data_IF_353859916253
#
_entry.id   IF_353859916253
#
_cell.length_a   1.000
_cell.length_b   1.000
_cell.length_c   1.000
_cell.angle_alpha   90.00
_cell.angle_beta   90.00
_cell.angle_gamma   90.00
#
_symmetry.space_group_name_H-M   'P 1'
#
loop_
_entity.id
_entity.type
_entity.pdbx_description
1 polymer ?
#
# COMPACT_ATOMS: atom_id res chain seq x y z
N UNK A 1 35.92 17.64 -46.25
CA UNK A 1 34.56 18.47 -46.28
C UNK A 1 33.53 17.60 -46.72
N UNK A 2 32.28 16.99 -46.71
CA UNK A 2 31.49 17.52 -46.16
C UNK A 2 29.70 16.51 -46.43
N UNK A 3 29.06 16.62 -45.61
CA UNK A 3 27.54 15.90 -46.13
C UNK A 3 27.19 15.21 -46.98
N UNK A 4 26.86 13.70 -45.97
CA UNK A 4 25.36 13.37 -46.24
C UNK A 4 25.26 11.87 -45.48
N UNK A 5 25.58 12.16 -44.51
CA UNK A 5 24.99 10.87 -43.27
C UNK A 5 24.39 11.90 -42.49
N UNK A 6 22.89 11.86 -42.09
CA UNK A 6 22.37 12.75 -41.07
C UNK A 6 20.84 11.88 -41.08
N UNK A 7 20.18 11.95 -40.05
CA UNK A 7 19.18 11.26 -39.42
C UNK A 7 18.67 10.34 -39.62
N UNK A 8 18.84 8.96 -38.91
CA UNK A 8 18.36 8.02 -38.51
C UNK A 8 18.84 7.39 -37.46
N UNK A 9 18.66 8.54 -35.88
CA UNK A 9 19.35 7.45 -35.10
C UNK A 9 18.27 8.52 -33.91
N UNK A 10 16.96 7.45 -33.74
CA UNK A 10 15.64 8.39 -32.76
C UNK A 10 16.13 7.36 -31.46
N UNK A 11 16.80 8.13 -30.72
CA UNK A 11 17.19 7.50 -29.72
C UNK A 11 15.92 6.97 -29.22
N UNK A 12 16.61 6.23 -27.98
CA UNK A 12 15.72 5.29 -27.06
C UNK A 12 15.23 6.76 -26.22
N UNK A 13 13.65 6.79 -25.52
CA UNK A 13 13.05 7.36 -24.97
C UNK A 13 13.56 6.81 -23.35
N UNK A 14 14.59 7.99 -22.84
CA UNK A 14 14.92 8.00 -21.52
C UNK A 14 13.85 8.06 -20.60
N UNK A 15 13.30 6.88 -19.91
CA UNK A 15 12.14 6.78 -18.82
C UNK A 15 13.21 8.13 -17.90
N UNK A 16 12.40 8.76 -17.28
CA UNK A 16 12.98 9.76 -16.56
C UNK A 16 13.02 8.81 -15.22
N UNK A 17 14.16 8.42 -15.02
CA UNK A 17 14.43 7.70 -13.70
C UNK A 17 14.77 8.91 -12.54
N UNK A 18 13.37 9.22 -11.82
CA UNK A 18 14.10 10.15 -10.40
C UNK A 18 12.65 9.52 -9.68
N UNK A 19 13.53 8.58 -8.50
CA UNK A 19 13.29 8.93 -7.24
C UNK A 19 14.47 9.18 -5.99
N UNK A 20 14.83 9.86 -5.47
CA UNK A 20 16.10 9.78 -4.73
C UNK A 20 15.13 8.69 -3.33
N UNK A 21 16.63 8.36 -3.22
CA UNK A 21 16.47 7.09 -2.43
C UNK A 21 15.23 7.49 -1.09
N UNK A 22 14.98 7.05 -0.52
CA UNK A 22 13.69 7.27 0.71
C UNK A 22 13.81 6.47 1.89
N UNK A 23 14.18 7.20 2.65
CA UNK A 23 15.08 6.63 4.21
C UNK A 23 14.20 5.71 4.69
N UNK A 24 12.76 5.82 4.77
CA UNK A 24 11.59 4.86 5.08
C UNK A 24 11.58 4.37 4.66
N UNK A 25 11.87 4.02 3.05
CA UNK A 25 11.44 2.72 2.51
C UNK A 25 12.24 1.99 1.87
N UNK A 26 13.88 2.65 1.71
CA UNK A 26 15.27 1.37 1.28
C UNK A 26 15.75 1.14 2.63
N UNK A 27 15.76 1.74 3.71
CA UNK A 27 16.56 1.17 5.04
C UNK A 27 17.50 2.21 4.91
N UNK A 28 17.69 3.08 3.98
CA UNK A 28 18.71 4.22 3.87
C UNK A 28 18.74 5.16 4.93
N UNK A 29 19.07 5.39 6.22
CA UNK A 29 19.37 6.09 6.76
C UNK A 29 18.18 7.37 7.74
N UNK A 30 16.82 6.60 8.32
CA UNK A 30 16.13 6.39 8.92
C UNK A 30 17.11 6.90 10.26
N UNK A 31 17.96 7.84 11.00
CA UNK A 31 18.29 7.58 11.99
C UNK A 31 17.71 7.24 13.56
N UNK A 32 16.26 6.86 13.46
CA UNK A 32 15.18 6.59 14.32
C UNK A 32 14.55 5.86 13.54
N UNK A 33 14.62 4.58 13.16
CA UNK A 33 13.12 3.67 12.60
C UNK A 33 12.61 3.88 14.37
N UNK A 34 11.03 3.44 13.91
CA UNK A 34 10.19 3.59 15.07
C UNK A 34 10.31 2.36 15.97
N UNK A 35 10.72 2.46 17.15
CA UNK A 35 10.64 1.12 17.98
C UNK A 35 9.78 0.66 18.73
N UNK A 36 8.61 1.35 18.39
CA UNK A 36 7.24 0.74 19.09
C UNK A 36 6.61 -0.25 18.32
N UNK A 37 7.23 -0.23 16.80
CA UNK A 37 6.16 -0.83 15.88
C UNK A 37 6.78 -2.50 16.14
N UNK A 38 6.08 -3.57 15.90
CA UNK A 38 6.32 -4.90 15.81
C UNK A 38 7.05 -5.32 14.68
N UNK A 39 7.84 -6.14 14.58
CA UNK A 39 8.58 -6.69 13.12
C UNK A 39 7.35 -6.99 12.02
N UNK A 40 6.29 -7.43 12.04
CA UNK A 40 5.40 -7.56 11.35
C UNK A 40 4.81 -6.31 10.70
N UNK A 41 4.75 -5.82 11.29
CA UNK A 41 4.21 -4.03 10.96
C UNK A 41 5.14 -3.78 9.79
N UNK A 42 6.72 -3.57 10.60
CA UNK A 42 8.13 -2.72 9.80
C UNK A 42 7.64 -3.74 8.31
N UNK A 43 7.77 -5.04 8.20
CA UNK A 43 7.97 -5.77 6.84
C UNK A 43 6.66 -5.48 6.41
N UNK A 44 5.23 -4.82 6.68
CA UNK A 44 3.81 -4.80 6.02
C UNK A 44 4.11 -3.94 5.68
N UNK A 45 5.05 -2.53 6.28
CA UNK A 45 5.34 -1.13 5.65
C UNK A 45 6.23 -1.63 4.32
N UNK A 46 7.24 -1.70 4.66
CA UNK A 46 8.36 -1.94 3.00
C UNK A 46 7.96 -2.99 1.93
N UNK A 47 6.46 -3.74 1.90
CA UNK A 47 5.63 -4.18 0.72
C UNK A 47 4.61 -3.09 0.66
N UNK A 48 4.26 -2.18 1.00
CA UNK A 48 3.30 -1.54 0.61
C UNK A 48 3.59 -0.38 0.31
N UNK A 49 4.68 0.27 1.32
CA UNK A 49 5.19 1.78 1.34
C UNK A 49 5.92 2.59 -0.19
N UNK A 50 6.25 1.31 -1.17
CA UNK A 50 6.54 1.92 -2.06
C UNK A 50 5.14 2.52 -3.05
N UNK A 51 4.37 1.79 -3.17
CA UNK A 51 3.23 2.16 -4.27
C UNK A 51 2.66 3.26 -3.41
N UNK A 52 2.74 3.43 -1.83
CA UNK A 52 2.04 4.70 -1.15
C UNK A 52 2.92 5.54 -1.40
N UNK A 53 4.34 5.71 -1.69
CA UNK A 53 5.03 7.13 -1.83
C UNK A 53 4.74 7.89 -3.42
N UNK A 54 4.55 6.34 -4.00
CA UNK A 54 4.74 6.82 -5.65
C UNK A 54 2.82 7.38 -5.59
N UNK A 55 2.25 7.09 -4.52
CA UNK A 55 0.57 7.28 -5.14
C UNK A 55 0.77 8.75 -4.71
N UNK A 56 1.44 9.47 -3.25
CA UNK A 56 1.63 10.84 -2.93
C UNK A 56 2.03 12.09 -3.99
N UNK A 57 3.22 10.85 -4.76
CA UNK A 57 3.46 12.02 -5.93
C UNK A 57 2.91 11.98 -6.84
N UNK A 58 1.83 11.07 -7.46
CA UNK A 58 1.39 11.21 -8.33
C UNK A 58 -0.18 12.40 -7.89
N UNK A 59 -0.78 12.12 -6.35
CA UNK A 59 -1.36 12.91 -6.10
C UNK A 59 -0.52 14.33 -6.46
N UNK A 60 0.30 14.94 -6.50
CA UNK A 60 0.73 16.54 -6.66
C UNK A 60 1.00 16.65 -5.28
N UNK A 61 1.05 15.96 -4.05
CA UNK A 61 1.33 16.54 -2.66
C UNK A 61 2.68 17.57 -2.37
N UNK A 62 2.70 18.51 -2.77
CA UNK A 62 3.57 19.76 -2.65
C UNK A 62 3.69 20.49 -1.25
N UNK A 63 4.23 20.67 -0.62
CA UNK A 63 4.34 21.19 0.64
C UNK A 63 5.15 22.57 0.50
N UNK A 64 4.68 23.42 -0.69
CA UNK A 64 5.46 24.19 -1.28
C UNK A 64 4.24 25.47 -1.03
N UNK A 65 4.90 26.78 -0.64
CA UNK A 65 3.96 28.16 -0.31
C UNK A 65 3.54 27.99 1.19
N UNK A 66 2.21 28.82 1.13
CA UNK A 66 1.69 29.00 2.02
C UNK A 66 0.55 27.74 2.01
N UNK A 67 0.26 26.58 1.52
CA UNK A 67 -0.60 25.55 1.11
C UNK A 67 -0.80 25.00 2.11
N UNK A 68 -1.93 24.89 3.03
CA UNK A 68 -2.69 23.56 4.00
C UNK A 68 -3.11 22.97 3.57
N UNK A 69 -2.73 21.66 4.52
CA UNK A 69 -3.14 20.21 3.55
C UNK A 69 -3.82 19.85 5.21
N UNK A 70 -5.54 19.20 4.78
CA UNK A 70 -5.86 18.56 5.49
C UNK A 70 -6.38 17.09 5.09
N UNK A 71 -5.60 15.88 5.04
CA UNK A 71 -5.47 14.87 4.88
C UNK A 71 -6.22 13.77 5.63
N UNK A 72 -6.66 12.84 4.76
CA UNK A 72 -7.66 11.74 5.50
C UNK A 72 -6.39 10.15 4.93
N UNK A 73 -5.99 10.14 6.12
CA UNK A 73 -5.00 8.71 6.34
C UNK A 73 -5.80 7.29 6.05
N UNK A 74 -6.94 7.08 5.22
CA UNK A 74 -7.78 6.19 5.42
C UNK A 74 -7.58 5.12 5.84
N UNK A 75 -7.72 3.97 6.05
CA UNK A 75 -7.56 2.69 6.23
C UNK A 75 -6.28 2.83 6.47
N UNK A 76 -5.75 3.17 7.36
CA UNK A 76 -4.28 3.74 7.71
C UNK A 76 -3.18 2.86 8.32
N UNK A 77 -3.80 1.45 8.83
CA UNK A 77 -2.30 0.76 9.54
C UNK A 77 -1.96 1.42 10.67
N UNK A 78 -0.57 0.80 10.46
CA UNK A 78 0.56 1.50 11.67
C UNK A 78 1.21 3.27 11.19
N UNK A 79 0.69 3.43 10.21
CA UNK A 79 0.39 4.82 9.34
C UNK A 79 1.32 5.08 8.44
N UNK A 80 2.26 4.20 7.52
CA UNK A 80 2.94 4.57 6.32
C UNK A 80 2.38 5.68 5.61
N UNK A 81 1.41 6.02 5.21
CA UNK A 81 1.39 7.07 4.54
C UNK A 81 1.26 8.26 5.00
N UNK A 82 0.64 8.52 6.31
CA UNK A 82 0.88 9.27 7.80
C UNK A 82 2.73 9.78 8.01
N UNK A 83 3.68 8.46 7.95
CA UNK A 83 4.87 9.10 7.79
C UNK A 83 5.65 9.45 6.93
N UNK A 84 5.05 9.04 5.86
CA UNK A 84 5.89 9.92 3.99
C UNK A 84 5.05 11.37 4.08
N UNK A 85 3.95 11.53 4.76
CA UNK A 85 3.30 13.22 4.72
C UNK A 85 3.93 13.93 5.56
N UNK A 86 4.59 13.45 6.80
CA UNK A 86 5.34 13.87 8.25
C UNK A 86 6.69 14.29 7.51
N UNK A 87 7.33 13.07 6.88
CA UNK A 87 8.42 13.24 6.05
C UNK A 87 8.93 14.52 4.82
N UNK A 88 7.95 14.15 3.90
CA UNK A 88 8.01 15.79 3.22
C UNK A 88 7.44 16.40 3.52
N UNK A 89 6.44 16.49 4.40
CA UNK A 89 6.54 18.11 5.23
C UNK A 89 7.38 18.73 6.18
N UNK A 90 8.30 18.01 6.49
CA UNK A 90 9.52 17.71 7.49
C UNK A 90 10.80 18.55 6.78
N UNK A 91 10.40 18.64 5.36
CA UNK A 91 11.38 18.73 4.36
C UNK A 91 11.21 20.66 3.59
N UNK A 92 10.11 20.99 4.11
CA UNK A 92 9.44 21.77 3.62
C UNK A 92 9.88 22.86 4.68
N UNK A 93 9.78 24.09 4.58
CA UNK A 93 9.87 25.86 5.22
C UNK A 93 8.38 26.37 5.21
N UNK A 94 7.51 25.56 4.76
CA UNK A 94 6.01 26.48 4.64
C UNK A 94 4.95 25.31 4.72
N UNK A 95 3.51 25.46 5.18
CA UNK A 95 2.58 24.58 4.82
C UNK A 95 2.34 23.72 6.26
N UNK A 96 1.05 23.92 6.73
CA UNK A 96 0.17 23.44 7.16
C UNK A 96 -0.24 22.24 6.77
N UNK A 97 0.27 20.66 7.97
CA UNK A 97 -0.42 19.31 7.50
C UNK A 97 -1.29 19.29 8.73
N UNK A 98 -2.46 18.97 8.68
CA UNK A 98 -3.20 18.21 9.57
C UNK A 98 -4.17 17.32 8.96
N UNK A 99 -3.73 15.70 9.58
CA UNK A 99 -3.82 14.19 9.09
C UNK A 99 -4.72 14.11 10.19
N UNK A 100 -5.67 13.46 9.61
CA UNK A 100 -6.73 12.50 10.44
C UNK A 100 -6.36 10.89 9.96
N UNK A 101 -5.99 10.30 10.79
CA UNK A 101 -5.94 8.93 9.96
C UNK A 101 -6.68 8.06 11.26
N UNK A 102 -7.25 6.81 9.93
CA UNK A 102 -8.30 5.88 10.91
C UNK A 102 -8.27 4.59 10.31
N UNK A 103 -8.89 3.65 11.21
CA UNK A 103 -8.93 2.51 11.02
C UNK A 103 -9.94 1.86 11.70
N UNK A 104 -10.11 0.66 10.88
CA UNK A 104 -11.34 -0.19 12.15
C UNK A 104 -10.69 -1.05 13.18
N UNK A 105 -9.77 -1.32 13.00
CA UNK A 105 -8.76 -2.49 14.06
C UNK A 105 -8.19 -1.27 15.06
N UNK A 106 -9.31 -1.09 16.08
CA UNK A 106 -8.14 -0.31 17.42
C UNK A 106 -6.79 -0.70 17.77
N UNK A 107 -6.50 -1.76 17.52
CA UNK A 107 -4.83 -2.47 18.12
C UNK A 107 -3.98 -1.90 16.70
N UNK A 108 -4.16 -1.79 15.85
CA UNK A 108 -2.96 -1.17 14.96
C UNK A 108 -3.41 0.50 14.96
N UNK A 109 -4.28 1.23 15.64
CA UNK A 109 -4.63 2.73 16.20
C UNK A 109 -3.45 2.68 17.17
N UNK A 110 -3.83 1.65 18.13
CA UNK A 110 -2.34 1.99 19.51
C UNK A 110 -1.72 1.93 19.06
N UNK A 111 -0.80 0.75 18.08
CA UNK A 111 0.39 1.26 17.10
C UNK A 111 0.94 2.66 16.97
N UNK A 112 -0.40 2.98 15.86
CA UNK A 112 0.27 4.15 15.45
C UNK A 112 0.33 5.56 16.51
N UNK A 113 -0.85 5.12 17.43
CA UNK A 113 0.02 6.37 18.80
C UNK A 113 0.69 6.31 19.22
N UNK A 114 1.46 5.26 19.22
CA UNK A 114 2.82 5.34 20.28
C UNK A 114 3.93 5.34 19.27
N UNK A 115 3.39 5.34 17.84
CA UNK A 115 4.38 5.83 16.70
C UNK A 115 4.32 7.31 16.75
N UNK A 116 3.01 8.18 16.63
CA UNK A 116 2.80 9.09 16.48
C UNK A 116 3.87 10.02 17.94
N UNK A 117 3.73 9.51 19.03
CA UNK A 117 4.57 10.11 20.39
C UNK A 117 6.12 9.94 20.34
N UNK A 118 6.34 8.46 19.63
CA UNK A 118 8.17 8.60 19.72
C UNK A 118 8.42 9.67 18.51
N UNK A 119 7.76 9.14 17.55
CA UNK A 119 8.37 10.27 16.58
C UNK A 119 8.09 11.81 16.68
N UNK A 120 6.99 12.40 17.72
CA UNK A 120 7.03 13.68 17.65
C UNK A 120 6.06 14.09 17.07
N UNK A 121 4.78 13.93 16.35
CA UNK A 121 4.30 14.30 14.83
C UNK A 121 3.32 14.71 15.66
N UNK A 122 2.84 16.35 15.29
CA UNK A 122 1.96 17.43 15.69
C UNK A 122 0.73 17.15 14.34
N UNK A 123 -0.14 17.33 14.53
CA UNK A 123 -1.11 17.75 13.30
C UNK A 123 -2.00 16.30 13.40
N UNK A 124 -2.05 15.53 13.91
CA UNK A 124 -2.17 13.63 13.81
C UNK A 124 -3.40 13.16 14.56
N UNK A 125 -4.13 13.04 14.14
CA UNK A 125 -5.61 12.87 15.18
C UNK A 125 -6.02 11.70 14.76
N UNK A 126 -6.34 10.66 15.57
CA UNK A 126 -6.38 8.94 15.47
C UNK A 126 -7.50 8.71 15.89
N UNK A 127 -8.60 8.17 14.69
CA UNK A 127 -9.95 7.87 14.68
C UNK A 127 -10.55 6.75 14.36
N UNK A 128 -11.13 5.93 14.91
CA UNK A 128 -11.87 4.82 15.09
C UNK A 128 -13.05 4.66 14.11
N UNK A 129 -13.35 4.08 12.90
CA UNK A 129 -14.41 3.98 12.04
C UNK A 129 -14.24 3.20 10.80
N UNK A 130 -15.21 2.71 10.03
CA UNK A 130 -15.48 1.77 9.62
C UNK A 130 -15.32 3.03 8.27
N UNK A 131 -14.17 2.30 7.04
CA UNK A 131 -14.65 3.47 5.82
C UNK A 131 -15.69 3.38 4.92
N UNK A 132 -16.75 2.75 5.27
CA UNK A 132 -17.77 2.55 4.66
C UNK A 132 -18.92 3.30 5.25
N UNK A 133 -18.36 4.07 6.36
CA UNK A 133 -19.51 4.86 7.21
C UNK A 133 -18.37 5.82 7.89
N UNK A 134 -17.78 7.31 7.16
CA UNK A 134 -16.93 8.16 7.46
C UNK A 134 -17.88 9.07 8.27
N UNK A 135 -17.22 9.48 9.56
CA UNK A 135 -18.13 10.31 9.90
C UNK A 135 -17.54 11.32 10.48
N UNK A 136 -16.79 11.68 9.31
CA UNK A 136 -16.25 13.66 8.57
C UNK A 136 -17.29 14.19 8.25
N UNK A 137 -17.14 15.61 8.47
CA UNK A 137 -17.93 16.62 7.49
C UNK A 137 -17.74 16.89 6.23
N UNK A 138 -18.74 17.30 5.49
CA UNK A 138 -18.73 17.43 4.25
C UNK A 138 -17.62 18.68 3.29
N UNK A 139 -16.43 18.12 2.59
CA UNK A 139 -15.81 19.30 1.87
C UNK A 139 -15.10 19.74 3.09
N UNK A 140 -14.35 18.81 3.67
CA UNK A 140 -13.15 19.40 4.69
C UNK A 140 -11.51 18.96 4.58
N UNK A 141 -11.79 18.51 3.46
CA UNK A 141 -10.27 17.38 3.42
C UNK A 141 -9.79 18.01 2.02
N UNK A 142 -8.52 18.00 1.69
CA UNK A 142 -7.73 18.29 0.63
C UNK A 142 -7.67 17.33 -0.06
N UNK A 143 -7.35 16.09 0.48
CA UNK A 143 -6.88 15.15 0.04
C UNK A 143 -7.51 13.66 0.79
N UNK A 144 -7.81 12.40 0.45
CA UNK A 144 -7.98 11.42 1.25
C UNK A 144 -7.04 10.24 0.01
N UNK A 145 -6.20 9.19 0.90
CA UNK A 145 -5.21 8.26 0.57
C UNK A 145 -6.13 7.23 1.20
N UNK A 146 -5.96 5.85 0.90
CA UNK A 146 -6.22 4.48 0.84
C UNK A 146 -5.14 3.70 0.38
N UNK A 147 -4.35 3.29 1.18
CA UNK A 147 -3.27 2.89 0.72
C UNK A 147 -3.61 0.86 1.15
N UNK A 148 -3.75 0.33 -0.16
CA UNK A 148 -4.26 -1.16 -0.29
C UNK A 148 -5.55 -1.65 0.68
N UNK A 149 -6.26 -0.71 1.00
CA UNK A 149 -7.56 -0.51 2.00
C UNK A 149 -9.05 -1.03 1.28
N UNK A 150 -8.92 -0.36 0.26
CA UNK A 150 -10.04 -0.80 -0.64
C UNK A 150 -10.98 -1.86 -0.41
N UNK A 151 -9.71 -2.52 -1.09
CA UNK A 151 -10.38 -3.77 -1.31
C UNK A 151 -11.04 -5.08 -0.39
N UNK A 152 -10.47 -4.50 0.88
CA UNK A 152 -11.06 -5.43 2.15
C UNK A 152 -12.24 -4.55 2.26
N UNK A 153 -12.97 -3.64 2.00
CA UNK A 153 -14.53 -3.44 2.01
C UNK A 153 -15.52 -4.29 1.07
N UNK A 154 -16.22 -4.64 1.90
CA UNK A 154 -17.45 -5.40 1.22
C UNK A 154 -18.55 -4.02 0.12
N UNK A 155 -17.89 -2.76 0.66
CA UNK A 155 -19.08 -1.79 0.11
C UNK A 155 -18.08 -0.62 -0.27
N UNK A 156 -17.72 -0.87 -1.48
CA UNK A 156 -16.47 0.45 -1.82
C UNK A 156 -17.29 1.11 -2.81
N UNK A 157 -18.75 0.74 -3.13
CA UNK A 157 -19.56 2.14 -3.35
C UNK A 157 -19.29 3.64 -2.39
N UNK A 158 -19.44 3.05 -1.00
CA UNK A 158 -20.03 3.79 0.31
C UNK A 158 -19.01 4.03 0.68
N UNK A 159 -17.48 3.41 0.52
CA UNK A 159 -16.61 4.15 0.43
C UNK A 159 -16.07 5.42 0.00
N UNK A 160 -16.59 4.77 -1.54
CA UNK A 160 -15.95 6.08 -2.40
C UNK A 160 -16.87 7.28 -2.37
N UNK A 161 -17.82 7.06 -2.20
CA UNK A 161 -18.88 7.96 -1.51
C UNK A 161 -18.74 8.90 -0.71
N UNK A 162 -18.43 8.20 0.26
CA UNK A 162 -17.88 9.00 1.55
C UNK A 162 -16.86 9.63 1.50
N UNK A 163 -15.67 9.44 0.68
CA UNK A 163 -14.54 10.06 0.21
C UNK A 163 -14.71 11.18 -0.64
N UNK A 164 -15.99 11.07 -1.73
CA UNK A 164 -16.14 12.32 -2.51
C UNK A 164 -16.78 13.12 -2.16
N UNK A 165 -17.94 12.73 -0.93
CA UNK A 165 -18.21 13.89 -0.06
C UNK A 165 -17.74 14.95 0.94
N UNK A 166 -16.36 13.87 1.90
CA UNK A 166 -15.45 14.82 2.68
C UNK A 166 -14.46 15.82 1.45
N UNK A 167 -14.29 15.35 -0.02
CA UNK A 167 -13.30 16.05 -0.30
C UNK A 167 -13.97 17.65 -0.66
N UNK A 168 -12.90 18.49 -0.93
CA UNK A 168 -13.31 19.92 -1.20
C UNK A 168 -13.32 19.55 -2.69
N UNK A 169 -13.88 20.46 -3.03
CA UNK A 169 -13.78 20.68 -4.72
C UNK A 169 -12.39 21.40 -4.85
N UNK A 170 -11.52 20.47 -5.91
CA UNK A 170 -10.03 20.90 -6.13
C UNK A 170 -9.73 19.54 -5.65
N UNK A 171 -10.47 18.66 -4.58
CA UNK A 171 -9.69 17.88 -3.30
C UNK A 171 -9.66 16.52 -4.47
N UNK A 172 -8.28 15.71 -3.94
CA UNK A 172 -7.92 14.79 -4.38
C UNK A 172 -7.89 13.25 -3.69
N UNK A 173 -8.54 12.25 -4.40
CA UNK A 173 -8.35 10.80 -4.00
C UNK A 173 -7.33 10.22 -4.25
N UNK A 174 -6.78 9.57 -3.75
CA UNK A 174 -5.59 8.10 -4.24
C UNK A 174 -5.97 7.05 -3.39
N UNK A 175 -5.90 5.99 -4.41
CA UNK A 175 -6.49 4.48 -3.83
C UNK A 175 -5.15 3.81 -4.55
N UNK A 176 -4.64 2.48 -3.48
CA UNK A 176 -3.65 1.56 -4.14
C UNK A 176 -4.32 0.11 -3.96
N UNK A 177 -4.07 -0.59 -5.13
CA UNK A 177 -4.73 -1.91 -5.03
C UNK A 177 -3.20 -3.24 -5.24
N UNK A 178 -3.94 -4.45 -5.29
CA UNK A 178 -2.82 -5.08 -5.64
C UNK A 178 -3.45 -5.50 -7.31
N UNK A 179 -2.25 -5.32 -8.36
CA UNK A 179 -2.82 -5.74 -9.52
C UNK A 179 -2.30 -6.92 -9.59
N UNK A 180 -1.21 -7.55 -9.28
CA UNK A 180 -1.04 -9.24 -9.08
C UNK A 180 -0.41 -9.11 -8.25
N UNK A 181 -0.53 -10.40 -7.17
CA UNK A 181 0.66 -11.08 -6.06
C UNK A 181 1.49 -12.18 -6.65
N UNK A 182 2.91 -11.49 -7.24
CA UNK A 182 3.31 -12.24 -8.30
C UNK A 182 4.75 -13.03 -7.18
N UNK A 183 4.69 -13.35 -6.09
CA UNK A 183 5.05 -13.78 -5.14
C UNK A 183 4.40 -15.13 -4.75
N UNK A 184 3.01 -14.98 -5.20
CA UNK A 184 1.92 -16.28 -4.54
C UNK A 184 2.42 -17.93 -4.82
N UNK A 185 3.42 -17.91 -5.92
CA UNK A 185 4.03 -18.78 -6.31
C UNK A 185 4.49 -19.92 -5.31
N UNK A 186 5.22 -18.98 -4.18
CA UNK A 186 5.69 -19.58 -3.14
C UNK A 186 4.86 -20.45 -2.09
N UNK A 187 3.74 -19.73 -1.14
CA UNK A 187 2.76 -20.61 -0.77
C UNK A 187 2.07 -21.74 -1.57
N UNK A 188 2.17 -21.67 -2.32
CA UNK A 188 1.43 -22.73 -3.11
C UNK A 188 2.60 -24.23 -3.46
N UNK A 189 3.44 -23.63 -3.30
CA UNK A 189 4.71 -24.71 -3.57
C UNK A 189 4.97 -25.20 -2.36
N UNK A 190 4.91 -24.39 -1.29
CA UNK A 190 5.16 -24.50 0.38
C UNK A 190 3.90 -25.63 0.71
N UNK A 191 2.93 -25.72 0.15
CA UNK A 191 1.99 -26.28 0.38
C UNK A 191 1.91 -27.33 -0.34
N UNK A 192 2.59 -27.86 -1.81
CA UNK A 192 2.84 -28.87 -2.33
C UNK A 192 4.05 -29.79 -1.77
N UNK A 193 4.97 -29.04 -1.21
CA UNK A 193 6.76 -29.73 -1.04
C UNK A 193 6.21 -30.19 0.58
N UNK A 194 5.74 -29.46 1.32
CA UNK A 194 5.84 -29.72 2.76
C UNK A 194 4.80 -29.87 3.67
N UNK A 195 3.01 -29.48 2.72
CA UNK A 195 1.92 -30.03 3.60
C UNK A 195 1.08 -30.84 2.42
N UNK A 196 1.20 -31.75 1.52
CA UNK A 196 1.01 -31.97 0.66
C UNK A 196 -0.78 -32.56 0.50
N UNK A 197 -1.03 -33.02 1.72
CA UNK A 197 -2.35 -33.45 2.04
C UNK A 197 -3.33 -32.16 2.55
N UNK A 198 -2.79 -30.86 2.69
CA UNK A 198 -3.45 -29.85 2.44
C UNK A 198 -4.60 -29.67 0.96
N UNK A 199 -5.62 -29.04 1.42
CA UNK A 199 -6.33 -28.50 0.15
C UNK A 199 -5.68 -27.10 -0.49
N UNK A 200 -5.74 -26.92 -1.64
CA UNK A 200 -5.21 -25.61 -2.41
C UNK A 200 -5.88 -24.46 -1.89
N UNK A 201 -5.15 -23.34 -1.86
CA UNK A 201 -5.23 -21.81 -1.46
C UNK A 201 -5.99 -21.50 -2.73
N UNK A 202 -5.65 -21.48 -4.03
CA UNK A 202 -6.45 -21.03 -5.42
C UNK A 202 -5.56 -19.56 -5.46
N UNK A 203 -6.60 -18.73 -6.23
CA UNK A 203 -5.73 -17.59 -6.56
C UNK A 203 -6.31 -16.44 -5.27
N UNK A 204 -5.40 -15.43 -4.66
CA UNK A 204 -5.79 -14.99 -3.80
C UNK A 204 -6.72 -14.23 -4.47
N UNK A 205 -6.36 -13.39 -5.44
CA UNK A 205 -6.95 -11.75 -6.04
C UNK A 205 -8.57 -12.22 -6.10
N UNK A 206 -8.73 -13.30 -5.85
CA UNK A 206 -10.77 -14.00 -6.27
C UNK A 206 -11.17 -14.17 -4.79
N UNK A 207 -10.38 -13.83 -3.65
CA UNK A 207 -11.02 -13.99 -2.44
C UNK A 207 -11.26 -12.29 -1.77
N UNK A 208 -10.97 -11.29 -2.46
CA UNK A 208 -11.24 -10.12 -2.56
C UNK A 208 -12.86 -9.60 -2.93
N UNK A 209 -13.64 -8.55 -2.28
CA UNK A 209 -15.15 -8.71 -2.51
C UNK A 209 -15.36 -7.91 -4.20
N UNK A 210 -14.34 -7.77 -4.45
CA UNK A 210 -14.02 -6.28 -5.09
C UNK A 210 -12.99 -6.59 -6.27
N UNK A 211 -12.98 -6.41 -7.66
CA UNK A 211 -11.76 -6.27 -8.67
C UNK A 211 -11.05 -5.50 -8.68
N UNK A 212 -10.36 -4.87 -7.92
CA UNK A 212 -9.41 -3.33 -7.43
C UNK A 212 -8.19 -3.79 -8.11
N UNK A 213 -7.87 -5.22 -8.64
CA UNK A 213 -6.87 -5.69 -9.34
C UNK A 213 -7.07 -5.54 -11.01
N UNK A 214 -7.79 -4.90 -11.55
CA UNK A 214 -8.46 -4.61 -12.69
C UNK A 214 -8.50 -2.93 -12.68
N UNK A 215 -7.57 -2.34 -13.68
CA UNK A 215 -7.80 -1.00 -13.46
C UNK A 215 -9.04 -0.31 -14.13
N UNK A 216 -9.40 -0.98 -15.13
CA UNK A 216 -10.89 -0.39 -15.72
C UNK A 216 -11.93 -0.30 -14.88
N UNK A 217 -11.91 -1.32 -13.54
CA UNK A 217 -12.61 -1.77 -12.67
C UNK A 217 -12.47 -0.23 -11.85
N UNK A 218 -11.22 0.08 -11.24
CA UNK A 218 -10.97 0.97 -10.44
C UNK A 218 -11.30 2.13 -10.64
N UNK A 219 -11.39 2.91 -12.33
CA UNK A 219 -11.46 3.90 -13.05
C UNK A 219 -13.17 3.98 -13.09
N UNK A 220 -14.00 2.83 -13.33
CA UNK A 220 -15.57 2.71 -13.36
C UNK A 220 -15.75 3.22 -12.36
N UNK A 221 -15.45 2.40 -11.07
CA UNK A 221 -15.78 2.78 -9.50
C UNK A 221 -15.71 3.64 -9.26
N UNK A 222 -14.84 4.78 -9.49
CA UNK A 222 -14.30 6.11 -8.94
C UNK A 222 -15.25 7.43 -9.47
N UNK A 223 -15.45 6.93 -11.05
CA UNK A 223 -16.10 7.76 -12.28
C UNK A 223 -17.46 7.54 -11.50
N UNK A 224 -17.90 6.19 -11.41
CA UNK A 224 -19.47 5.94 -10.90
C UNK A 224 -19.90 6.62 -9.59
N UNK A 225 -18.76 7.20 -8.69
CA UNK A 225 -18.74 7.89 -7.55
C UNK A 225 -18.89 9.47 -7.76
N UNK A 226 -18.46 9.73 -8.65
CA UNK A 226 -18.75 10.84 -9.35
C UNK A 226 -17.01 12.08 -9.16
N UNK A 227 -16.26 11.13 -8.97
CA UNK A 227 -14.11 11.83 -9.41
C UNK A 227 -14.28 12.11 -11.13
N UNK A 228 -13.83 13.17 -11.31
CA UNK A 228 -13.18 13.27 -12.50
C UNK A 228 -11.85 13.39 -12.32
N UNK A 229 -10.97 13.25 -14.01
CA UNK A 229 -9.60 13.37 -13.99
C UNK A 229 -9.11 11.86 -13.48
N UNK A 230 -10.07 10.90 -13.97
CA UNK A 230 -9.57 9.64 -12.97
C UNK A 230 -8.64 8.81 -13.77
N UNK A 231 -7.23 8.42 -12.96
CA UNK A 231 -6.43 7.87 -13.92
C UNK A 231 -6.13 6.57 -13.21
N UNK A 232 -5.73 5.43 -13.60
CA UNK A 232 -5.29 4.12 -12.99
C UNK A 232 -3.99 3.73 -14.02
N UNK A 233 -3.10 3.50 -13.28
CA UNK A 233 -1.83 2.70 -14.08
C UNK A 233 -1.45 1.65 -13.21
N UNK A 234 -0.77 0.61 -14.09
CA UNK A 234 0.14 -0.27 -13.02
C UNK A 234 1.58 0.01 -12.47
N UNK A 235 1.76 -0.09 -11.53
CA UNK A 235 3.18 0.27 -10.63
C UNK A 235 3.75 -0.65 -10.56
N UNK A 236 5.02 -0.94 -10.97
CA UNK A 236 5.83 -2.06 -10.80
C UNK A 236 7.46 -1.59 -9.76
N UNK A 237 7.52 -2.49 -8.75
CA UNK A 237 8.34 -2.06 -7.82
C UNK A 237 8.94 -3.12 -7.81
N UNK A 238 10.34 -3.22 -7.00
CA UNK A 238 11.24 -4.11 -6.17
C UNK A 238 10.78 -4.17 -4.74
N UNK A 239 10.90 -5.00 -4.27
CA UNK A 239 10.94 -5.45 -2.82
C UNK A 239 11.91 -4.93 -1.88
N UNK A 240 12.41 -4.28 -1.13
CA UNK A 240 13.40 -3.77 -0.80
C UNK A 240 14.16 -5.25 -0.25
N UNK A 241 15.37 -4.85 -1.25
CA UNK A 241 16.87 -6.18 -0.81
C UNK A 241 17.14 -6.31 0.12
N UNK A 242 17.09 -5.30 1.25
CA UNK A 242 17.49 -5.52 3.22
C UNK A 242 16.07 -6.61 3.80
N UNK A 243 14.87 -6.98 2.85
CA UNK A 243 14.27 -7.46 3.78
C UNK A 243 14.51 -9.09 4.18
N UNK A 244 14.71 -9.58 5.02
CA UNK A 244 14.90 -10.99 5.33
C UNK A 244 13.86 -11.91 4.90
N UNK A 245 14.56 -12.81 4.06
CA UNK A 245 13.55 -13.72 3.85
C UNK A 245 12.30 -14.64 5.09
N UNK A 246 12.99 -14.92 5.92
CA UNK A 246 12.01 -14.84 7.22
C UNK A 246 10.60 -13.98 7.37
N UNK A 247 11.24 -12.93 7.37
CA UNK A 247 10.33 -11.44 7.72
C UNK A 247 9.49 -11.26 6.26
N UNK A 248 9.46 -11.61 5.11
CA UNK A 248 8.28 -12.07 4.35
C UNK A 248 7.90 -13.37 4.27
N UNK A 249 8.11 -14.04 4.45
CA UNK A 249 7.35 -15.45 5.09
C UNK A 249 5.79 -15.60 6.04
N UNK A 250 6.34 -14.22 6.76
CA UNK A 250 5.35 -14.65 7.81
C UNK A 250 4.75 -13.41 6.67
N UNK A 251 4.83 -12.39 6.41
CA UNK A 251 3.94 -11.75 5.91
C UNK A 251 3.35 -12.47 4.56
N UNK A 252 3.79 -13.48 4.08
CA UNK A 252 3.02 -14.23 3.11
C UNK A 252 2.23 -14.59 3.64
N UNK A 253 2.93 -16.04 5.02
CA UNK A 253 1.82 -16.78 6.02
C UNK A 253 0.79 -16.22 6.31
N UNK A 254 0.51 -14.79 6.39
CA UNK A 254 -0.81 -13.84 7.25
C UNK A 254 -1.57 -13.76 6.25
N UNK A 255 -0.98 -14.10 4.58
CA UNK A 255 -2.03 -13.83 3.49
C UNK A 255 -3.09 -15.49 3.18
N UNK A 256 -1.69 -16.59 3.09
CA UNK A 256 -2.03 -17.69 2.86
C UNK A 256 -2.81 -17.96 4.08
N UNK A 257 -2.89 -17.54 5.21
CA UNK A 257 -4.03 -18.06 6.39
C UNK A 257 -5.15 -17.48 5.96
N UNK A 258 -5.26 -16.21 5.55
CA UNK A 258 -6.14 -15.60 5.46
C UNK A 258 -7.27 -16.08 3.97
N UNK A 259 -6.75 -16.79 3.14
CA UNK A 259 -6.98 -17.33 2.20
C UNK A 259 -7.64 -18.29 2.29
N UNK A 260 -6.48 -19.69 2.96
CA UNK A 260 -7.06 -20.45 3.73
C UNK A 260 -8.36 -20.50 4.79
N UNK A 261 -8.32 -19.53 5.33
CA UNK A 261 -9.36 -19.74 6.44
C UNK A 261 -11.11 -19.53 5.64
N UNK A 262 -10.83 -18.54 4.90
CA UNK A 262 -12.04 -18.64 3.31
C UNK A 262 -12.24 -19.52 2.98
N UNK A 263 -11.19 -20.60 2.49
CA UNK A 263 -11.19 -21.67 1.45
C UNK A 263 -11.76 -23.22 1.62
N UNK A 264 -11.05 -22.68 3.27
CA UNK A 264 -10.81 -24.77 4.11
C UNK A 264 -11.80 -24.74 4.81
N UNK A 265 -12.07 -25.93 5.09
CA UNK A 265 -12.74 -26.59 6.46
C UNK A 265 -12.44 -25.85 7.25
N UNK A 266 -13.42 -25.47 8.82
CA UNK A 266 -12.71 -25.24 9.94
C UNK A 266 -11.76 -26.29 10.46
N UNK A 267 -11.88 -27.42 10.16
CA UNK A 267 -11.15 -28.92 10.65
C UNK A 267 -9.77 -28.80 9.87
N UNK A 268 -9.72 -28.92 8.44
CA UNK A 268 -8.76 -28.12 7.23
C UNK A 268 -7.66 -27.28 8.04
N UNK A 269 -8.58 -25.98 7.97
CA UNK A 269 -8.09 -25.11 8.91
C UNK A 269 -6.73 -25.43 10.22
N UNK A 270 -7.94 -25.62 10.78
CA UNK A 270 -6.99 -25.93 12.42
C UNK A 270 -5.97 -26.88 12.56
N UNK A 271 -5.94 -28.31 11.31
CA UNK A 271 -5.17 -28.72 10.86
C UNK A 271 -3.23 -28.42 10.37
N UNK A 272 -3.99 -28.06 9.13
CA UNK A 272 -3.04 -27.15 8.28
C UNK A 272 -2.05 -26.13 8.36
N UNK A 273 -3.07 -25.22 8.57
CA UNK A 273 -3.02 -23.85 8.80
C UNK A 273 -1.67 -23.21 9.79
N UNK A 274 -1.29 -24.20 10.75
CA UNK A 274 0.08 -23.92 11.74
C UNK A 274 1.46 -24.48 10.82
N UNK A 275 1.31 -24.89 9.99
CA UNK A 275 2.84 -26.05 9.14
C UNK A 275 2.84 -24.61 8.18
N UNK A 276 1.86 -23.39 7.60
CA UNK A 276 2.04 -22.55 6.75
C UNK A 276 3.60 -21.75 6.95
N UNK A 277 3.53 -21.19 7.72
CA UNK A 277 4.87 -20.60 8.39
C UNK A 277 6.35 -20.95 8.15
N UNK A 278 6.22 -22.03 8.45
CA UNK A 278 7.48 -22.91 8.63
C UNK A 278 7.80 -23.73 6.86
N UNK A 279 6.32 -23.81 6.37
CA UNK A 279 6.83 -24.44 4.62
C UNK A 279 6.69 -23.48 3.53
N UNK A 280 6.66 -22.31 3.87
CA UNK A 280 6.38 -20.75 3.01
C UNK A 280 8.23 -20.69 3.68
N UNK A 281 8.63 -20.69 4.62
CA UNK A 281 10.07 -20.24 4.74
C UNK A 281 10.75 -21.18 4.25
N UNK A 282 10.46 -22.62 4.64
CA UNK A 282 11.69 -23.47 3.97
C UNK A 282 12.21 -23.34 1.99
N UNK A 283 10.43 -23.18 1.70
CA UNK A 283 10.72 -22.59 -0.04
C UNK A 283 11.72 -21.47 0.12
N UNK A 284 11.69 -20.50 0.86
CA UNK A 284 12.26 -19.13 0.55
C UNK A 284 13.84 -19.40 0.64
N UNK A 285 13.99 -20.31 1.75
CA UNK A 285 15.72 -20.49 2.21
C UNK A 285 16.04 -21.27 0.94
N UNK A 286 15.03 -22.54 0.58
CA UNK A 286 15.61 -23.07 -0.72
C UNK A 286 15.62 -22.20 -2.03
N UNK A 287 14.85 -21.33 -2.53
CA UNK A 287 14.59 -20.48 -3.49
C UNK A 287 15.95 -19.28 -3.44
N UNK A 288 16.09 -19.08 -2.64
CA UNK A 288 16.92 -17.39 -2.26
C UNK A 288 18.19 -17.69 -0.94
N UNK A 289 18.95 -18.91 -1.27
CA UNK A 289 20.29 -19.39 -0.19
C UNK A 289 20.93 -18.63 0.60
N UNK A 290 21.23 -17.34 -0.29
CA UNK A 290 21.50 -15.78 0.00
C UNK A 290 21.08 -15.04 0.48
N UNK A 291 19.82 -15.26 0.70
CA UNK A 291 19.14 -14.22 1.40
C UNK A 291 18.48 -12.66 0.59
N UNK A 292 19.09 -12.94 -0.65
CA UNK A 292 18.45 -12.08 -1.61
C UNK A 292 17.76 -12.04 -2.00
N UNK A 293 16.61 -11.15 -2.31
CA UNK A 293 15.10 -11.32 -3.29
C UNK A 293 15.44 -10.20 -3.85
N UNK A 294 15.12 -10.63 -5.11
CA UNK A 294 15.10 -9.79 -6.24
C UNK A 294 13.28 -9.88 -6.97
N UNK A 295 12.17 -9.67 -6.39
CA UNK A 295 11.00 -10.06 -6.79
C UNK A 295 10.61 -8.42 -7.00
N UNK A 296 10.16 -8.93 -8.58
CA UNK A 296 8.82 -7.34 -8.68
C UNK A 296 7.84 -7.70 -7.97
N UNK A 297 7.04 -5.99 -7.88
CA UNK A 297 5.51 -6.69 -7.15
C UNK A 297 4.63 -5.42 -8.21
N UNK A 298 3.77 -5.87 -8.42
CA UNK A 298 2.91 -4.79 -9.45
C UNK A 298 1.78 -4.46 -8.37
N UNK A 299 1.42 -3.12 -8.29
CA UNK A 299 0.21 -2.48 -7.70
C UNK A 299 -0.05 -1.37 -8.78
N UNK A 300 -1.56 -1.77 -8.59
CA UNK A 300 -2.18 -0.33 -9.32
C UNK A 300 -2.33 0.96 -8.10
N UNK A 301 -2.46 2.20 -9.13
CA UNK A 301 -2.15 2.98 -8.28
C UNK A 301 -3.69 3.95 -8.76
N UNK A 302 -4.70 4.36 -8.30
CA UNK A 302 -5.50 5.44 -8.63
C UNK A 302 -5.64 6.51 -8.13
N UNK A 303 -5.40 7.52 -9.03
CA UNK A 303 -5.86 9.11 -8.52
C UNK A 303 -7.34 9.79 -9.25
N UNK A 304 -7.72 10.18 -8.56
CA UNK A 304 -9.31 11.04 -9.23
C UNK A 304 -9.12 12.20 -8.17
N UNK A 305 -10.11 13.40 -8.96
CA UNK A 305 -10.41 14.49 -8.22
C UNK A 305 -11.92 14.46 -8.07
N UNK A 306 -12.52 15.84 -7.29
CA UNK A 306 -13.72 16.04 -6.97
C UNK A 306 -14.04 17.63 -8.03
N UNK A 307 -14.91 17.52 -8.57
CA UNK A 307 -15.40 18.44 -9.50
C UNK A 307 -15.64 19.76 -8.70
#
# INVERSE_FOLDING_TARGET
MQKLRSALNMGSSKTPTFSPANPLLDGSTDPNPPTSLPKMAITQERVVGHPANEMLDRASIKFEGQNSFRVLDNACGTGIVTALLKARARSSSAGQLDIVASDIDEKVLDLLRKRIEECGWQGVEVMNFDQASIPLPDESFTHVFTNFGIFFSQQDDKVLEGVHRILKPGGVAGFTSWKAITWWHVPTTALKEYVPDAPALGDPTTQFPSQWHDESYAVKKMQDAGFSDVKSEVYKYKLDPQLAPEDFAQAMAMLAKMVAMRRWSKDDFAKYAPSIDEAILNVLKKEYPHGQWDQHMEAIITIGQKS
#
